data_IF_412652785741
#
_entry.id   IF_412652785741
#
_cell.length_a   1.000
_cell.length_b   1.000
_cell.length_c   1.000
_cell.angle_alpha   90.00
_cell.angle_beta   90.00
_cell.angle_gamma   90.00
#
_symmetry.space_group_name_H-M   'P 1'
#
loop_
_entity.id
_entity.type
_entity.pdbx_description
1 polymer ?
#
# COMPACT_ATOMS: atom_id res chain seq x y z
N UNK A 1 -0.90 40.00 14.58
CA UNK A 1 0.46 39.39 14.55
C UNK A 1 0.97 37.69 13.85
N UNK A 2 0.47 36.88 14.44
CA UNK A 2 0.68 35.63 14.12
C UNK A 2 -0.10 35.42 12.94
N UNK A 3 -1.33 35.69 12.91
CA UNK A 3 -3.13 35.59 11.79
C UNK A 3 -1.83 36.35 10.75
N UNK A 4 -1.03 37.81 10.90
CA UNK A 4 -1.23 38.61 9.84
C UNK A 4 -0.04 38.30 8.84
N UNK A 5 0.86 37.51 9.87
CA UNK A 5 2.55 36.58 9.39
C UNK A 5 2.05 35.19 8.21
N UNK A 6 0.74 34.42 8.57
CA UNK A 6 0.54 33.14 7.93
C UNK A 6 -0.13 33.81 6.84
N UNK A 7 -1.10 34.90 6.98
CA UNK A 7 -1.82 35.60 5.58
C UNK A 7 -1.00 35.64 4.46
N UNK A 8 0.59 36.67 5.06
CA UNK A 8 1.66 37.03 4.29
C UNK A 8 1.98 36.22 3.30
N UNK A 9 2.64 35.27 4.00
CA UNK A 9 2.74 33.41 3.79
C UNK A 9 2.18 32.92 2.96
N UNK A 10 0.62 32.87 3.28
CA UNK A 10 -0.55 32.49 1.99
C UNK A 10 -0.26 33.36 0.70
N UNK A 11 -0.13 34.35 0.89
CA UNK A 11 -0.03 34.93 -0.62
C UNK A 11 1.12 35.21 -1.28
N UNK A 12 2.18 34.54 -0.85
CA UNK A 12 3.63 34.48 -1.57
C UNK A 12 3.09 33.14 -2.22
N UNK A 13 2.85 31.86 -1.28
CA UNK A 13 2.83 30.79 -1.78
C UNK A 13 2.00 30.69 -3.31
N UNK A 14 0.90 31.14 -2.81
CA UNK A 14 0.16 31.39 -4.23
C UNK A 14 0.48 32.33 -5.53
N UNK A 15 1.39 33.10 -5.46
CA UNK A 15 2.16 34.03 -6.34
C UNK A 15 3.27 33.15 -7.02
N UNK A 16 4.22 32.37 -6.14
CA UNK A 16 4.83 31.30 -6.66
C UNK A 16 3.92 30.47 -7.53
N UNK A 17 3.39 29.66 -6.89
CA UNK A 17 2.56 28.78 -7.75
C UNK A 17 1.55 29.14 -8.76
N UNK A 18 1.01 30.50 -8.81
CA UNK A 18 1.27 31.20 -10.59
C UNK A 18 2.22 31.16 -11.50
N UNK A 19 3.39 31.49 -10.74
CA UNK A 19 4.55 32.42 -11.84
C UNK A 19 5.04 31.12 -11.60
N UNK A 20 5.04 29.73 -11.38
CA UNK A 20 5.29 28.44 -11.76
C UNK A 20 4.20 27.92 -12.64
N UNK A 21 2.99 27.87 -12.80
CA UNK A 21 2.12 27.33 -13.62
C UNK A 21 1.65 28.01 -14.95
N UNK A 22 2.69 29.58 -15.11
CA UNK A 22 3.00 30.12 -16.55
C UNK A 22 3.94 29.40 -17.30
N UNK A 23 4.88 28.29 -17.12
CA UNK A 23 5.83 27.83 -17.57
C UNK A 23 5.57 26.09 -17.17
N UNK A 24 4.61 25.77 -17.24
CA UNK A 24 3.94 24.80 -17.14
C UNK A 24 4.10 24.12 -18.88
N UNK A 25 4.85 22.83 -19.00
CA UNK A 25 4.51 22.10 -20.49
C UNK A 25 3.62 20.83 -20.17
N UNK A 26 3.20 20.37 -21.21
CA UNK A 26 2.19 19.60 -21.34
C UNK A 26 3.11 18.15 -21.18
N UNK A 27 2.59 17.76 -20.39
CA UNK A 27 3.30 16.01 -19.72
C UNK A 27 2.84 15.14 -20.73
N UNK A 28 2.73 14.29 -21.56
CA UNK A 28 2.31 12.90 -22.16
C UNK A 28 2.07 11.87 -20.53
N UNK A 29 0.68 11.52 -20.72
CA UNK A 29 0.55 10.05 -19.99
C UNK A 29 1.52 8.87 -20.65
N UNK A 30 2.22 8.60 -19.63
CA UNK A 30 2.80 7.19 -20.02
C UNK A 30 1.88 5.97 -19.72
N UNK A 31 1.57 5.41 -21.14
CA UNK A 31 0.55 4.17 -20.76
C UNK A 31 1.57 2.69 -20.77
N UNK A 32 1.63 1.89 -19.62
CA UNK A 32 2.67 1.14 -19.30
C UNK A 32 1.23 -0.28 -19.40
N UNK A 33 2.06 -1.39 -19.99
CA UNK A 33 1.92 -2.98 -19.60
C UNK A 33 1.48 -3.07 -18.34
N UNK A 34 0.78 -3.29 -17.34
CA UNK A 34 1.03 -4.09 -16.54
C UNK A 34 0.81 -5.94 -16.57
N UNK A 35 1.84 -6.71 -16.08
CA UNK A 35 1.82 -8.02 -15.98
C UNK A 35 0.32 -8.59 -15.28
N UNK A 36 -0.31 -9.30 -15.13
CA UNK A 36 -1.48 -9.57 -14.11
C UNK A 36 -0.61 -10.38 -13.12
N UNK A 37 0.17 -10.41 -12.38
CA UNK A 37 0.88 -11.30 -11.79
C UNK A 37 1.01 -10.64 -10.15
N UNK A 38 0.69 -11.11 -9.20
CA UNK A 38 1.46 -10.41 -7.93
C UNK A 38 2.47 -11.05 -7.21
N UNK A 39 3.20 -10.36 -6.54
CA UNK A 39 3.96 -10.79 -5.52
C UNK A 39 3.87 -10.36 -4.03
N UNK A 40 3.48 -11.49 -2.95
CA UNK A 40 3.15 -11.28 -1.80
C UNK A 40 4.17 -11.78 -0.60
N UNK A 41 5.08 -10.97 0.05
CA UNK A 41 5.45 -11.30 1.10
C UNK A 41 5.36 -10.83 2.40
N UNK A 42 5.54 -12.32 2.81
CA UNK A 42 5.01 -12.83 4.30
C UNK A 42 4.11 -13.84 4.26
N UNK A 43 4.48 -15.10 4.79
CA UNK A 43 3.43 -16.43 4.59
C UNK A 43 2.24 -16.08 5.99
N UNK A 44 2.30 -14.86 6.32
CA UNK A 44 1.35 -15.05 7.50
C UNK A 44 0.00 -14.91 7.15
N UNK A 45 -1.18 -14.67 8.35
CA UNK A 45 -2.99 -15.03 7.82
C UNK A 45 -3.50 -13.71 6.94
N UNK A 46 -2.59 -12.84 7.08
CA UNK A 46 -3.01 -11.61 5.81
C UNK A 46 -2.26 -12.26 4.31
N UNK A 47 -1.18 -12.53 4.25
CA UNK A 47 -0.93 -12.57 3.47
C UNK A 47 -1.07 -13.54 2.42
N UNK A 48 -1.46 -14.80 3.39
CA UNK A 48 -2.25 -16.13 2.52
C UNK A 48 -3.53 -15.60 2.68
N UNK A 49 -4.17 -15.30 3.15
CA UNK A 49 -5.62 -15.11 2.48
C UNK A 49 -5.40 -13.42 1.68
N UNK A 50 -4.42 -12.59 1.35
CA UNK A 50 -4.78 -11.96 0.12
C UNK A 50 -4.16 -12.69 -1.45
N UNK A 51 -3.37 -13.86 -0.57
CA UNK A 51 -2.74 -14.94 -1.63
C UNK A 51 -3.76 -15.80 -2.75
N UNK A 52 -5.00 -16.12 -1.62
CA UNK A 52 -5.92 -16.77 -1.85
C UNK A 52 -7.23 -16.17 -2.79
N UNK A 53 -6.94 -15.02 -2.00
CA UNK A 53 -8.19 -13.72 -2.79
C UNK A 53 -7.88 -13.71 -4.61
N UNK A 54 -6.51 -13.07 -4.27
CA UNK A 54 -5.76 -12.84 -5.79
C UNK A 54 -5.89 -14.63 -6.51
N UNK A 55 -5.78 -15.60 -5.93
CA UNK A 55 -5.55 -16.90 -7.05
C UNK A 55 -6.91 -17.29 -7.54
N UNK A 56 -7.69 -17.19 -6.70
CA UNK A 56 -9.15 -17.12 -6.78
C UNK A 56 -10.03 -16.12 -7.92
N UNK A 57 -8.96 -15.00 -8.14
CA UNK A 57 -9.15 -14.03 -9.16
C UNK A 57 -8.45 -14.38 -10.32
N UNK A 58 -7.83 -15.33 -10.68
CA UNK A 58 -7.05 -15.78 -12.28
C UNK A 58 -6.01 -14.84 -11.61
N UNK A 59 -5.26 -14.25 -11.25
CA UNK A 59 -4.00 -13.47 -10.64
C UNK A 59 -2.89 -14.88 -10.63
N UNK A 60 -1.82 -14.74 -11.67
CA UNK A 60 -0.37 -15.37 -10.64
C UNK A 60 0.00 -15.02 -9.92
N UNK A 61 0.07 -15.48 -8.20
CA UNK A 61 0.83 -15.68 -7.42
C UNK A 61 1.95 -15.87 -6.91
N UNK A 62 2.55 -15.04 -6.28
CA UNK A 62 4.13 -15.33 -6.06
C UNK A 62 3.56 -15.49 -4.55
N UNK A 63 4.25 -16.12 -3.58
CA UNK A 63 4.24 -15.94 -2.10
C UNK A 63 5.92 -16.16 -1.91
N UNK A 64 6.38 -15.11 -0.86
CA UNK A 64 7.73 -15.31 -0.08
C UNK A 64 8.00 -14.97 1.34
N UNK A 65 8.02 -16.26 1.89
CA UNK A 65 8.15 -16.01 3.50
C UNK A 65 9.58 -16.17 3.78
N UNK A 66 9.97 -15.49 4.61
CA UNK A 66 11.63 -15.53 5.36
C UNK A 66 11.70 -16.45 5.77
N UNK A 67 10.86 -17.20 6.84
CA UNK A 67 11.03 -18.45 7.71
C UNK A 67 10.82 -19.89 6.95
N UNK A 68 10.93 -20.70 7.42
CA UNK A 68 11.03 -21.96 6.74
C UNK A 68 9.65 -22.45 6.59
N UNK A 69 8.49 -21.52 7.68
CA UNK A 69 7.41 -21.95 7.59
C UNK A 69 6.62 -20.64 7.44
N UNK A 70 5.22 -21.28 6.75
CA UNK A 70 3.95 -19.98 6.96
C UNK A 70 3.70 -20.04 8.06
N UNK A 71 2.48 -19.25 8.07
CA UNK A 71 1.60 -19.24 9.27
C UNK A 71 1.64 -17.41 10.31
N UNK A 72 3.06 -17.35 10.44
CA UNK A 72 3.43 -15.90 10.40
C UNK A 72 3.37 -15.99 12.03
N UNK A 73 2.52 -15.24 12.94
CA UNK A 73 2.75 -15.39 14.28
C UNK A 73 1.39 -16.01 14.77
N UNK A 74 0.35 -16.68 14.13
CA UNK A 74 -1.27 -16.83 14.63
C UNK A 74 -0.68 -18.61 14.96
N UNK A 75 0.54 -19.27 13.76
CA UNK A 75 1.18 -20.75 14.16
C UNK A 75 1.55 -20.41 15.14
N UNK A 76 1.62 -19.37 16.27
CA UNK A 76 2.47 -19.58 17.26
C UNK A 76 1.52 -19.54 18.65
N UNK A 77 0.23 -18.99 18.21
CA UNK A 77 -1.07 -19.15 19.25
C UNK A 77 -1.48 -20.24 19.74
N UNK A 78 -1.94 -20.53 21.05
CA UNK A 78 -2.95 -22.08 20.94
C UNK A 78 -4.14 -21.63 20.93
N UNK A 79 -4.85 -20.77 21.11
CA UNK A 79 -6.41 -20.11 21.08
C UNK A 79 -6.46 -18.92 20.25
N UNK A 80 -7.62 -18.96 19.24
CA UNK A 80 -8.09 -17.32 18.95
C UNK A 80 -9.32 -17.30 19.43
N UNK A 81 -9.20 -15.76 19.98
CA UNK A 81 -10.33 -15.27 21.12
C UNK A 81 -10.93 -14.74 19.84
N UNK A 82 -12.24 -14.61 19.78
CA UNK A 82 -13.24 -14.86 20.91
C UNK A 82 -13.64 -16.09 20.89
N UNK A 83 -13.76 -17.16 19.87
CA UNK A 83 -14.44 -18.00 19.58
C UNK A 83 -13.32 -19.35 19.85
N UNK A 84 -12.23 -19.17 20.75
CA UNK A 84 -11.51 -20.09 21.44
C UNK A 84 -10.93 -21.22 20.72
N UNK A 85 -11.42 -21.23 18.88
CA UNK A 85 -10.86 -22.46 18.32
C UNK A 85 -9.01 -22.38 18.25
N UNK A 86 -8.86 -23.78 17.53
CA UNK A 86 -7.26 -23.60 17.72
C UNK A 86 -6.75 -23.04 16.73
N UNK A 87 -5.72 -22.38 16.76
CA UNK A 87 -5.02 -21.33 15.50
C UNK A 87 -4.94 -21.76 13.88
N UNK A 88 -3.98 -22.87 14.46
CA UNK A 88 -4.02 -23.57 13.00
C UNK A 88 -3.37 -25.13 13.31
#
# INVERSE_FOLDING_TARGET
EVRDDATLKAIELVKAGISRSQFLEEIPTKTVIVKPTCLIIGGGIAGLSAAIDLGDAGYKVYLVEKKTTIGGRMSQLDRTFPTDDCSI
#
